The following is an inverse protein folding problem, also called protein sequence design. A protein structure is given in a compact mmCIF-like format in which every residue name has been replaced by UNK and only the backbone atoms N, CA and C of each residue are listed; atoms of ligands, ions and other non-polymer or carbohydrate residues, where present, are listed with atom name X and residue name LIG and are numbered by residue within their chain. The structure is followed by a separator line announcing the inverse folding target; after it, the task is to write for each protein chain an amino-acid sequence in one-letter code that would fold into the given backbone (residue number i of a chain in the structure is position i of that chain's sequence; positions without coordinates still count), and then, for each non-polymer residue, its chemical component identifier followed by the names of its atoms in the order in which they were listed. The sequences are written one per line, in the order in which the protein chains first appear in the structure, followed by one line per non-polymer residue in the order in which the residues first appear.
data_IF_851680380844
#
_entry.id   IF_851680380844
#
_cell.length_a   1.000
_cell.length_b   1.000
_cell.length_c   1.000
_cell.angle_alpha   90.00
_cell.angle_beta   90.00
_cell.angle_gamma   90.00
#
_symmetry.space_group_name_H-M   'P 1'
#
loop_
_entity.id
_entity.type
_entity.pdbx_description
1 polymer ?
#
# COMPACT_ATOMS: atom_id res chain seq x y z
N UNK A 1 83.34 -4.05 -17.83
CA UNK A 1 82.14 -5.10 -18.37
C UNK A 1 80.57 -4.15 -18.48
N UNK A 2 80.49 -2.93 -19.33
CA UNK A 2 79.25 -2.71 -20.62
C UNK A 2 78.29 -3.62 -20.11
N UNK A 3 77.49 -2.87 -20.93
CA UNK A 3 76.95 -1.79 -21.49
C UNK A 3 75.68 -0.66 -20.97
N UNK A 4 75.60 0.55 -21.34
CA UNK A 4 74.42 1.37 -21.28
C UNK A 4 73.18 1.02 -22.45
N UNK A 5 72.27 1.48 -21.78
CA UNK A 5 71.40 1.51 -22.99
C UNK A 5 70.21 2.82 -22.32
N UNK A 6 70.32 3.90 -23.78
CA UNK A 6 69.55 5.32 -23.80
C UNK A 6 68.01 5.14 -24.49
N UNK A 7 67.38 6.48 -23.63
CA UNK A 7 65.84 6.16 -24.45
C UNK A 7 65.77 6.92 -25.90
N UNK A 8 64.54 6.83 -26.41
CA UNK A 8 64.14 7.75 -27.07
C UNK A 8 62.59 7.12 -27.18
N UNK A 9 61.87 8.72 -27.67
CA UNK A 9 60.43 8.39 -28.11
C UNK A 9 59.67 8.73 -29.46
N UNK A 10 58.40 9.48 -29.41
CA UNK A 10 57.84 9.47 -30.91
C UNK A 10 56.84 8.44 -31.51
N UNK A 11 55.48 8.38 -31.76
CA UNK A 11 55.18 9.58 -32.00
C UNK A 11 53.58 9.18 -32.50
N UNK A 12 52.62 10.01 -33.00
CA UNK A 12 51.31 10.01 -32.67
C UNK A 12 50.83 9.31 -35.07
N UNK A 13 49.42 8.72 -34.43
CA UNK A 13 48.14 9.19 -35.39
C UNK A 13 48.23 8.07 -36.79
N UNK A 14 47.16 8.54 -37.47
CA UNK A 14 46.22 6.97 -37.69
C UNK A 14 45.49 7.46 -39.23
N UNK A 15 45.25 5.92 -39.96
CA UNK A 15 44.53 5.53 -40.80
C UNK A 15 42.75 5.76 -40.99
N UNK A 16 42.08 6.87 -41.63
CA UNK A 16 41.13 6.12 -42.22
C UNK A 16 40.73 5.29 -42.74
N UNK A 17 39.65 4.55 -43.35
CA UNK A 17 39.12 4.60 -44.52
C UNK A 17 37.42 3.57 -44.34
N UNK A 18 36.71 4.70 -45.27
CA UNK A 18 35.23 4.05 -45.27
C UNK A 18 33.87 3.90 -44.95
N UNK A 19 33.28 3.87 -46.44
CA UNK A 19 31.63 3.94 -45.61
C UNK A 19 30.94 3.00 -46.29
N UNK A 20 30.09 2.13 -45.69
CA UNK A 20 28.65 1.20 -45.91
C UNK A 20 28.77 0.49 -46.84
N UNK A 21 27.15 -0.16 -47.53
CA UNK A 21 26.60 -0.83 -47.04
C UNK A 21 26.67 -2.17 -47.45
N UNK A 22 26.08 -3.41 -46.87
CA UNK A 22 24.58 -4.36 -47.04
C UNK A 22 23.88 -5.41 -46.14
N UNK A 23 23.37 -5.25 -45.59
CA UNK A 23 21.95 -6.51 -45.24
C UNK A 23 22.77 -7.63 -45.45
N UNK A 24 22.66 -8.93 -44.32
CA UNK A 24 22.06 -10.13 -44.09
C UNK A 24 21.66 -10.50 -42.44
N UNK A 25 20.25 -10.08 -41.98
CA UNK A 25 19.75 -10.46 -41.33
C UNK A 25 20.14 -12.62 -40.96
N UNK A 26 20.54 -12.82 -39.74
CA UNK A 26 20.63 -13.88 -39.33
C UNK A 26 19.34 -14.32 -38.25
N UNK A 27 18.54 -14.64 -38.13
CA UNK A 27 17.40 -15.01 -37.21
C UNK A 27 18.29 -15.66 -35.74
N UNK A 28 18.51 -15.23 -34.84
CA UNK A 28 18.68 -16.41 -33.63
C UNK A 28 17.53 -16.72 -33.31
N UNK A 29 17.05 -17.38 -32.92
CA UNK A 29 15.77 -18.74 -32.50
C UNK A 29 16.33 -18.02 -31.10
N UNK A 30 15.40 -17.15 -30.85
CA UNK A 30 15.08 -16.72 -29.17
C UNK A 30 13.42 -18.11 -28.88
N UNK A 31 14.14 -18.86 -27.73
CA UNK A 31 12.77 -19.57 -27.07
C UNK A 31 11.75 -18.46 -26.91
N UNK A 32 10.86 -18.49 -27.68
CA UNK A 32 8.92 -18.42 -27.44
C UNK A 32 8.98 -19.11 -25.93
N UNK A 33 9.07 -18.34 -24.46
CA UNK A 33 8.29 -18.34 -23.82
C UNK A 33 6.98 -17.98 -24.14
N UNK A 34 5.73 -18.58 -24.01
CA UNK A 34 4.09 -18.54 -24.53
C UNK A 34 3.94 -17.18 -23.54
N UNK A 35 3.70 -15.96 -24.12
CA UNK A 35 2.47 -15.36 -23.83
C UNK A 35 1.40 -15.36 -23.68
N UNK A 36 0.31 -15.33 -22.56
CA UNK A 36 -0.96 -15.82 -22.95
C UNK A 36 -1.51 -14.45 -23.66
N UNK A 37 -2.11 -14.41 -24.77
CA UNK A 37 -2.62 -13.68 -25.29
C UNK A 37 -4.32 -13.67 -25.00
N UNK A 38 -4.62 -12.80 -23.76
CA UNK A 38 -5.85 -12.60 -23.13
C UNK A 38 -5.84 -10.81 -23.17
N UNK A 39 -6.42 -10.67 -24.21
CA UNK A 39 -6.37 -9.12 -25.04
C UNK A 39 -7.22 -8.37 -24.27
N UNK A 40 -6.01 -7.31 -24.19
CA UNK A 40 -5.72 -5.90 -23.03
C UNK A 40 -6.80 -5.09 -23.79
N UNK A 41 -8.33 -5.54 -23.82
CA UNK A 41 -9.28 -4.59 -23.35
C UNK A 41 -9.28 -3.55 -22.84
N UNK A 42 -8.92 -2.25 -23.46
CA UNK A 42 -9.40 -0.77 -22.48
C UNK A 42 -9.98 -0.82 -21.54
N UNK A 43 -9.42 -0.46 -20.35
CA UNK A 43 -10.23 -0.03 -19.10
C UNK A 43 -10.75 1.81 -19.74
N UNK A 44 -11.89 1.50 -19.93
CA UNK A 44 -12.83 3.10 -20.46
C UNK A 44 -13.02 3.15 -19.03
N UNK A 45 -13.20 4.68 -18.82
CA UNK A 45 -13.42 4.66 -17.55
C UNK A 45 -15.04 4.67 -17.58
N UNK A 46 -15.80 4.39 -16.77
CA UNK A 46 -16.88 3.87 -16.63
C UNK A 46 -17.48 5.08 -15.88
N UNK A 47 -17.83 6.16 -16.91
CA UNK A 47 -18.39 7.37 -16.36
C UNK A 47 -19.79 7.02 -15.54
N UNK A 48 -20.03 5.91 -14.07
CA UNK A 48 -21.25 5.90 -14.13
C UNK A 48 -21.95 7.24 -13.42
N UNK A 49 -22.64 7.62 -14.09
CA UNK A 49 -23.69 8.67 -14.15
C UNK A 49 -24.79 7.71 -13.51
N UNK A 50 -24.84 6.97 -12.50
CA UNK A 50 -25.55 6.14 -11.98
C UNK A 50 -25.29 6.83 -10.69
N UNK A 51 -27.01 7.54 -10.16
CA UNK A 51 -27.26 8.10 -8.71
C UNK A 51 -26.61 6.65 -7.60
N UNK A 52 -25.80 7.07 -7.08
CA UNK A 52 -25.21 6.37 -5.81
C UNK A 52 -26.44 5.97 -4.61
N UNK A 53 -27.33 5.60 -4.59
CA UNK A 53 -27.69 4.55 -4.08
C UNK A 53 -27.12 4.00 -3.29
N UNK A 54 -25.99 4.34 -1.84
CA UNK A 54 -25.45 4.03 -0.99
C UNK A 54 -26.22 3.24 -0.40
N UNK A 55 -25.74 1.98 0.40
CA UNK A 55 -26.46 0.88 0.92
C UNK A 55 -27.56 1.37 1.45
N UNK A 56 -29.05 0.87 1.05
CA UNK A 56 -29.84 1.26 1.77
C UNK A 56 -29.70 1.22 2.78
N UNK A 57 -30.54 2.43 4.00
CA UNK A 57 -30.05 2.28 4.95
C UNK A 57 -30.62 1.07 5.84
N UNK A 58 -29.19 0.47 6.35
CA UNK A 58 -29.37 -0.43 7.43
C UNK A 58 -30.86 0.66 8.31
N UNK A 59 -32.13 -0.56 8.09
CA UNK A 59 -32.56 -0.13 9.05
C UNK A 59 -32.22 -0.25 10.84
N UNK A 60 -31.72 0.46 11.29
CA UNK A 60 -32.24 0.58 12.29
C UNK A 60 -33.90 0.63 12.31
N UNK A 61 -33.68 -0.58 13.77
CA UNK A 61 -35.93 -0.09 13.88
C UNK A 61 -35.93 0.92 13.77
N UNK A 62 -36.41 1.64 13.43
CA UNK A 62 -37.31 3.14 13.40
C UNK A 62 -37.58 3.12 14.56
N UNK A 63 -37.20 3.86 15.44
CA UNK A 63 -37.93 4.25 16.41
C UNK A 63 -39.31 5.15 15.96
N UNK A 64 -40.23 3.86 15.50
CA UNK A 64 -41.56 4.30 15.27
C UNK A 64 -42.14 5.00 16.80
N UNK A 65 -42.67 5.98 16.51
CA UNK A 65 -43.93 6.39 17.57
C UNK A 65 -44.36 5.23 17.65
N UNK A 66 -44.01 4.27 18.72
CA UNK A 66 -44.56 3.26 19.15
C UNK A 66 -45.89 4.68 19.86
N UNK A 67 -47.23 4.05 18.48
CA UNK A 67 -48.32 4.37 18.88
C UNK A 67 -48.60 3.52 20.36
N UNK A 68 -49.08 3.18 21.50
CA UNK A 68 -49.44 2.71 22.30
C UNK A 68 -50.68 2.15 22.04
N UNK A 69 -50.69 0.68 20.78
CA UNK A 69 -51.38 -0.23 21.21
C UNK A 69 -51.25 -0.90 22.38
N UNK A 70 -52.31 -0.21 23.06
CA UNK A 70 -53.54 -1.17 24.21
C UNK A 70 -52.57 -2.07 24.98
N UNK A 71 -51.71 -1.62 25.90
CA UNK A 71 -51.27 -2.82 27.05
C UNK A 71 -50.71 -2.09 28.14
N UNK A 72 -50.19 -0.24 28.51
CA UNK A 72 -49.86 0.10 29.28
C UNK A 72 -51.35 0.59 30.81
N UNK A 73 -52.07 -0.26 31.22
CA UNK A 73 -52.83 0.28 32.29
C UNK A 73 -52.11 -0.45 33.49
N UNK A 74 -51.59 0.41 34.47
CA UNK A 74 -51.05 -0.07 35.73
C UNK A 74 -52.01 -0.88 36.68
N UNK A 75 -51.51 -2.08 36.27
CA UNK A 75 -52.36 -3.40 37.09
C UNK A 75 -52.70 -4.51 35.90
N UNK A 76 -52.64 -4.52 34.74
CA UNK A 76 -52.35 -5.19 33.91
C UNK A 76 -51.26 -6.08 33.56
N UNK A 77 -51.13 -7.26 34.01
CA UNK A 77 -50.23 -7.99 33.91
C UNK A 77 -49.90 -8.55 32.53
N UNK A 78 -49.10 -8.11 31.45
CA UNK A 78 -49.30 -8.47 30.26
C UNK A 78 -48.82 -9.39 29.83
N UNK A 79 -49.04 -10.86 30.22
CA UNK A 79 -48.16 -12.06 29.86
C UNK A 79 -47.85 -12.48 28.11
N UNK A 80 -46.26 -12.46 28.09
CA UNK A 80 -46.09 -12.34 26.73
C UNK A 80 -46.40 -13.33 25.77
N UNK A 81 -46.39 -14.61 26.76
CA UNK A 81 -47.55 -15.97 26.23
C UNK A 81 -48.89 -15.25 25.80
N UNK A 82 -49.32 -14.53 26.06
CA UNK A 82 -51.02 -14.48 25.65
C UNK A 82 -51.29 -14.66 24.21
N UNK A 83 -50.40 -13.91 23.28
CA UNK A 83 -50.50 -13.84 21.88
C UNK A 83 -49.59 -15.25 21.18
N UNK A 84 -48.58 -15.42 22.35
CA UNK A 84 -47.51 -16.55 21.27
C UNK A 84 -48.16 -17.79 20.39
N UNK A 85 -47.62 -18.00 19.78
CA UNK A 85 -47.87 -19.10 18.81
C UNK A 85 -48.25 -20.62 19.87
N UNK A 86 -48.87 -21.18 19.01
CA UNK A 86 -49.50 -22.26 20.82
C UNK A 86 -48.21 -22.96 21.21
N UNK A 87 -48.59 -23.53 22.81
CA UNK A 87 -48.03 -24.10 23.63
C UNK A 87 -47.24 -25.27 22.52
N UNK A 88 -48.15 -26.24 21.93
CA UNK A 88 -47.61 -27.63 21.00
C UNK A 88 -46.98 -26.75 19.72
N UNK A 89 -47.01 -25.34 19.26
CA UNK A 89 -46.24 -25.22 18.23
C UNK A 89 -44.44 -24.82 18.95
N UNK A 90 -44.75 -24.56 19.67
CA UNK A 90 -43.27 -24.29 20.56
C UNK A 90 -42.58 -25.44 20.81
N UNK A 91 -43.35 -26.67 21.68
CA UNK A 91 -42.82 -27.61 21.79
C UNK A 91 -41.80 -28.57 20.57
N UNK A 92 -42.95 -27.92 19.51
CA UNK A 92 -42.50 -28.84 18.04
C UNK A 92 -41.58 -28.20 17.67
N UNK A 93 -41.16 -27.19 17.71
CA UNK A 93 -39.95 -26.04 17.37
C UNK A 93 -38.62 -26.55 18.46
N UNK A 94 -39.14 -26.71 19.54
CA UNK A 94 -38.10 -27.52 20.56
C UNK A 94 -37.75 -28.63 20.54
N UNK A 95 -38.51 -29.48 20.27
CA UNK A 95 -38.37 -31.17 20.18
C UNK A 95 -38.10 -31.48 18.68
N UNK A 96 -38.23 -30.83 17.53
CA UNK A 96 -37.97 -31.31 16.35
C UNK A 96 -37.02 -30.33 15.92
N UNK A 97 -36.55 -29.49 16.77
CA UNK A 97 -35.31 -28.43 16.59
C UNK A 97 -35.79 -27.85 15.15
N UNK A 98 -36.66 -27.45 14.37
CA UNK A 98 -36.58 -27.16 13.28
C UNK A 98 -36.11 -25.71 12.91
N UNK A 99 -35.72 -24.68 13.76
CA UNK A 99 -34.86 -23.87 14.17
C UNK A 99 -33.70 -23.81 13.88
N UNK A 100 -33.38 -25.08 14.29
CA UNK A 100 -31.81 -25.02 14.31
C UNK A 100 -31.52 -25.45 12.82
N UNK A 101 -32.27 -26.07 12.43
CA UNK A 101 -32.19 -26.66 11.17
C UNK A 101 -32.53 -25.66 9.86
N UNK A 102 -33.09 -24.54 9.89
CA UNK A 102 -33.28 -23.32 9.17
C UNK A 102 -32.42 -22.46 8.96
N UNK A 103 -31.27 -23.43 10.00
CA UNK A 103 -29.82 -22.49 9.84
C UNK A 103 -29.17 -22.62 8.79
N UNK A 104 -28.99 -22.04 7.46
CA UNK A 104 -28.62 -22.42 5.91
C UNK A 104 -27.47 -21.51 5.55
N UNK A 105 -26.33 -21.90 6.75
CA UNK A 105 -24.97 -21.07 6.06
C UNK A 105 -24.08 -21.90 5.71
N UNK A 106 -24.42 -23.36 5.24
CA UNK A 106 -23.43 -24.18 4.43
C UNK A 106 -23.65 -23.80 2.61
N UNK A 107 -24.85 -23.04 1.70
CA UNK A 107 -24.93 -22.86 0.43
C UNK A 107 -24.43 -21.31 -0.04
N UNK A 108 -23.38 -21.02 0.80
CA UNK A 108 -22.48 -19.88 0.23
C UNK A 108 -21.16 -20.21 0.09
N UNK A 109 -21.00 -19.55 -1.49
CA UNK A 109 -19.44 -19.92 -1.64
C UNK A 109 -18.71 -19.62 -0.60
N UNK A 110 -17.16 -19.81 -0.28
CA UNK A 110 -16.50 -19.32 0.95
C UNK A 110 -15.47 -17.74 0.02
N UNK A 111 -15.69 -16.87 1.41
CA UNK A 111 -14.52 -15.69 1.18
C UNK A 111 -13.47 -15.97 0.94
N UNK A 112 -13.19 -16.89 0.96
CA UNK A 112 -11.81 -16.86 1.38
C UNK A 112 -10.56 -16.68 0.49
N UNK A 113 -10.03 -15.68 0.19
CA UNK A 113 -8.68 -15.75 -1.22
C UNK A 113 -7.63 -16.63 -0.68
N UNK A 114 -7.10 -16.94 -2.16
CA UNK A 114 -5.77 -18.06 -1.94
C UNK A 114 -4.78 -17.15 -1.97
N UNK A 115 -4.04 -16.46 -0.34
CA UNK A 115 -3.16 -16.07 -0.22
C UNK A 115 -1.93 -17.30 -0.59
N UNK A 116 -0.94 -17.27 -0.93
CA UNK A 116 -0.07 -15.69 -1.14
C UNK A 116 -0.42 -15.66 -2.68
N UNK A 117 -0.85 -16.63 -3.39
CA UNK A 117 -1.14 -16.07 -5.07
C UNK A 117 -1.96 -14.94 -5.56
N UNK A 118 -3.06 -14.73 -4.47
CA UNK A 118 -4.16 -13.27 -4.59
C UNK A 118 -3.94 -12.74 -3.56
N UNK A 119 -3.96 -11.50 -3.43
CA UNK A 119 -4.01 -10.71 -2.49
C UNK A 119 -5.10 -9.59 -2.76
N UNK A 120 -5.24 -9.17 -1.56
CA UNK A 120 -6.77 -8.36 -1.32
C UNK A 120 -6.13 -6.81 -1.84
N UNK A 121 -7.22 -6.19 -2.40
CA UNK A 121 -7.09 -5.09 -2.84
C UNK A 121 -6.67 -3.72 -1.87
N UNK A 122 -5.35 -2.91 -2.52
CA UNK A 122 -5.10 -1.90 -1.63
C UNK A 122 -5.70 -0.93 -2.09
N UNK A 123 -5.96 0.21 -1.79
CA UNK A 123 -6.05 1.72 -2.19
C UNK A 123 -5.40 2.21 -2.46
N UNK A 124 -4.61 3.29 -3.53
CA UNK A 124 -3.45 4.13 -3.34
C UNK A 124 -3.51 4.79 -1.99
N UNK A 125 -4.05 4.78 -1.30
CA UNK A 125 -3.72 5.72 -0.07
C UNK A 125 -3.20 4.44 1.08
N UNK A 126 -3.02 3.35 0.78
CA UNK A 126 -2.76 2.25 2.13
C UNK A 126 -1.12 2.60 2.29
N UNK A 127 -0.96 2.43 3.72
CA UNK A 127 0.18 2.98 4.65
C UNK A 127 0.81 1.89 5.19
N UNK A 128 2.32 1.83 4.54
CA UNK A 128 2.96 0.87 4.49
C UNK A 128 4.16 0.91 4.87
N UNK A 129 5.85 0.29 4.45
CA UNK A 129 6.88 0.35 4.65
C UNK A 129 7.03 1.85 4.44
N UNK A 130 8.13 2.51 5.20
CA UNK A 130 8.31 3.92 5.13
C UNK A 130 9.70 3.81 3.53
N UNK A 131 9.41 4.93 2.88
CA UNK A 131 10.80 5.29 2.12
C UNK A 131 11.10 6.37 1.63
N UNK A 132 12.25 6.58 1.87
CA UNK A 132 12.94 8.07 1.60
C UNK A 132 12.71 7.94 -0.15
N UNK A 133 12.20 9.01 -0.81
CA UNK A 133 12.57 9.31 -2.26
C UNK A 133 13.28 10.11 -2.84
N UNK A 134 13.75 10.30 -3.97
CA UNK A 134 14.64 11.32 -4.95
C UNK A 134 14.16 12.09 -5.49
N UNK A 135 14.56 12.91 -5.90
CA UNK A 135 14.03 14.21 -7.19
C UNK A 135 14.69 13.08 -8.61
N UNK A 136 13.98 13.45 -9.76
CA UNK A 136 14.36 12.92 -10.68
C UNK A 136 15.97 13.15 -11.02
N UNK A 137 16.33 14.01 -10.86
CA UNK A 137 18.12 14.04 -10.81
C UNK A 137 18.63 13.26 -10.12
N UNK A 138 18.62 12.53 -9.21
CA UNK A 138 18.97 11.48 -8.78
C UNK A 138 18.90 12.05 -7.35
N UNK A 139 19.03 13.57 -6.97
CA UNK A 139 19.11 14.08 -5.45
C UNK A 139 18.41 13.45 -4.53
N UNK A 140 18.82 13.24 -3.45
CA UNK A 140 17.63 13.05 -2.10
C UNK A 140 16.47 14.00 -2.18
N UNK A 141 15.25 14.10 -1.54
CA UNK A 141 14.45 15.25 -1.74
C UNK A 141 14.69 15.67 -0.16
N UNK A 142 15.36 15.11 0.80
CA UNK A 142 15.25 15.16 2.17
C UNK A 142 16.04 16.75 2.41
N UNK A 143 15.60 17.72 2.68
CA UNK A 143 15.87 18.92 3.43
C UNK A 143 16.63 18.95 4.62
N UNK A 144 16.50 17.86 5.95
CA UNK A 144 16.60 17.90 7.01
C UNK A 144 16.06 19.48 7.57
N UNK A 145 14.87 19.22 7.33
CA UNK A 145 13.86 20.05 8.50
C UNK A 145 13.22 20.02 9.21
N UNK A 146 12.99 18.77 9.99
CA UNK A 146 13.10 18.17 11.01
C UNK A 146 11.63 18.17 11.21
N UNK A 147 10.76 18.76 10.53
CA UNK A 147 9.03 18.77 10.73
C UNK A 147 8.69 16.92 11.04
N UNK A 148 8.82 16.30 10.24
CA UNK A 148 8.46 14.85 10.69
C UNK A 148 8.97 14.26 11.76
N UNK A 149 10.20 14.66 12.63
CA UNK A 149 10.09 14.14 14.11
C UNK A 149 9.79 14.97 14.88
N UNK A 150 9.41 16.34 14.71
CA UNK A 150 8.40 17.02 16.08
C UNK A 150 6.95 16.44 15.64
N UNK A 151 6.34 15.80 14.54
CA UNK A 151 5.16 15.66 14.63
C UNK A 151 5.02 13.70 14.69
N UNK A 152 5.75 13.16 14.90
CA UNK A 152 5.67 12.06 15.37
C UNK A 152 4.97 11.61 16.65
N UNK A 153 4.06 11.55 16.18
CA UNK A 153 3.20 10.75 17.67
C UNK A 153 4.08 9.65 18.90
N UNK A 154 4.61 9.08 18.52
CA UNK A 154 5.42 7.86 19.10
C UNK A 154 6.80 8.35 19.06
N UNK A 155 7.49 9.27 18.41
CA UNK A 155 8.34 9.47 18.72
C UNK A 155 9.64 8.78 18.60
N UNK A 156 9.43 8.27 16.73
CA UNK A 156 10.01 6.98 16.07
C UNK A 156 11.46 7.32 15.47
N UNK A 157 10.88 8.59 14.87
CA UNK A 157 12.18 9.26 13.98
C UNK A 157 13.25 9.90 14.83
N UNK A 158 14.48 9.74 14.59
CA UNK A 158 15.63 10.76 14.85
C UNK A 158 16.38 10.92 13.84
N UNK A 159 16.83 12.41 13.76
CA UNK A 159 17.31 13.41 12.63
C UNK A 159 18.51 13.96 13.18
N UNK A 160 20.07 14.06 12.15
CA UNK A 160 20.92 14.64 12.45
C UNK A 160 21.04 15.41 11.31
N UNK A 161 21.85 16.85 11.04
CA UNK A 161 21.53 17.20 9.92
C UNK A 161 22.99 18.19 10.10
N UNK A 162 23.69 17.99 9.21
CA UNK A 162 25.00 18.79 8.79
C UNK A 162 24.99 19.52 7.53
N UNK A 163 25.60 20.38 7.02
CA UNK A 163 26.17 20.88 6.15
C UNK A 163 26.80 19.99 5.15
N UNK A 164 26.24 19.86 3.66
CA UNK A 164 27.28 19.29 3.11
C UNK A 164 28.37 20.46 2.10
N UNK A 165 29.27 19.23 1.89
CA UNK A 165 30.28 19.95 0.98
C UNK A 165 29.81 21.19 -0.25
N UNK A 166 28.62 21.12 -0.70
CA UNK A 166 27.79 22.07 -1.86
C UNK A 166 27.15 22.80 -0.73
N UNK A 167 27.22 22.97 0.26
CA UNK A 167 26.06 24.18 0.97
C UNK A 167 25.41 23.59 1.08
N UNK A 168 24.62 22.84 0.95
CA UNK A 168 23.01 22.40 1.18
C UNK A 168 23.26 21.43 2.65
N UNK A 169 21.64 21.85 2.93
CA UNK A 169 21.60 21.30 4.02
C UNK A 169 20.90 19.97 4.03
N UNK A 170 21.34 18.35 4.48
CA UNK A 170 21.12 17.10 4.57
C UNK A 170 21.54 16.60 5.37
N UNK A 171 20.82 15.07 5.36
CA UNK A 171 21.26 14.15 7.09
C UNK A 171 22.10 13.75 6.83
N UNK A 172 22.81 13.39 7.97
CA UNK A 172 23.70 12.30 8.28
C UNK A 172 23.32 11.28 8.35
N UNK A 173 22.51 11.41 10.10
CA UNK A 173 21.43 10.40 10.35
C UNK A 173 20.17 10.48 10.12
N UNK A 174 19.19 9.70 9.50
CA UNK A 174 17.97 9.16 9.45
C UNK A 174 17.20 8.04 10.25
N UNK A 175 17.20 7.87 11.06
CA UNK A 175 16.57 6.76 11.76
C UNK A 175 15.46 6.94 11.91
N UNK A 176 14.39 5.38 11.97
CA UNK A 176 13.27 4.68 12.15
C UNK A 176 12.89 4.00 12.68
N UNK A 177 12.76 3.61 14.13
CA UNK A 177 12.17 2.34 14.92
C UNK A 177 10.70 2.02 14.34
N UNK A 178 11.10 0.98 13.31
CA UNK A 178 9.79 0.65 13.34
C UNK A 178 8.76 -0.22 14.23
N UNK A 179 9.63 -0.17 15.45
CA UNK A 179 8.72 -1.25 16.36
C UNK A 179 8.32 -0.22 17.70
N UNK A 180 8.43 1.49 17.32
CA UNK A 180 7.41 2.13 17.68
C UNK A 180 6.67 2.78 17.01
N UNK A 181 7.16 3.00 15.42
CA UNK A 181 6.06 3.76 14.66
C UNK A 181 4.94 2.97 14.80
N UNK A 182 3.60 4.04 14.65
CA UNK A 182 2.56 3.16 14.68
C UNK A 182 1.79 3.38 12.93
N UNK A 183 2.43 3.92 11.85
CA UNK A 183 2.07 4.06 10.76
C UNK A 183 0.51 5.07 10.20
N UNK A 184 1.10 6.24 11.18
CA UNK A 184 0.19 7.09 11.13
C UNK A 184 -0.42 7.97 10.05
N UNK A 185 1.10 8.18 8.97
CA UNK A 185 0.99 8.80 8.20
C UNK A 185 1.44 9.87 8.35
N UNK A 186 1.23 10.66 9.38
CA UNK A 186 1.52 12.20 9.46
C UNK A 186 2.99 13.04 8.93
N UNK A 187 3.95 11.63 8.92
CA UNK A 187 5.35 11.42 8.40
C UNK A 187 4.99 12.30 7.17
N UNK A 188 4.49 11.58 6.21
CA UNK A 188 4.11 12.23 5.01
C UNK A 188 3.35 13.31 4.60
N UNK A 189 2.26 13.52 5.67
CA UNK A 189 1.68 14.62 4.97
C UNK A 189 2.31 16.25 5.60
N UNK A 190 2.84 15.96 6.70
CA UNK A 190 4.06 17.21 7.35
C UNK A 190 5.07 17.21 6.30
N UNK A 191 5.65 16.96 5.66
CA UNK A 191 6.83 16.60 4.53
C UNK A 191 6.73 17.69 3.86
N UNK A 192 7.55 18.88 3.83
CA UNK A 192 7.05 19.88 2.91
C UNK A 192 7.81 20.04 1.48
N UNK A 193 8.07 18.57 1.18
CA UNK A 193 9.28 18.28 -0.29
C UNK A 193 8.79 17.12 -0.30
N UNK A 194 8.01 15.67 0.17
CA UNK A 194 7.16 15.01 -0.02
C UNK A 194 8.59 13.67 -0.18
N UNK A 195 9.21 14.18 0.77
CA UNK A 195 10.72 13.73 0.98
C UNK A 195 10.72 11.91 1.41
N UNK A 196 9.68 12.10 2.49
CA UNK A 196 9.42 10.82 3.05
C UNK A 196 7.80 10.42 2.98
N UNK A 197 7.59 9.04 3.07
CA UNK A 197 6.82 8.50 2.04
C UNK A 197 6.21 7.00 2.63
N UNK A 198 5.20 6.82 2.76
CA UNK A 198 4.20 5.74 3.37
C UNK A 198 4.30 4.59 1.84
N UNK A 199 4.40 3.40 1.44
CA UNK A 199 4.77 2.58 0.69
C UNK A 199 3.46 1.60 0.56
N UNK A 200 3.31 1.01 -0.84
CA UNK A 200 2.31 -0.55 -0.45
C UNK A 200 2.80 -1.50 0.25
N UNK A 201 3.98 -1.88 0.73
CA UNK A 201 4.88 -3.06 1.26
C UNK A 201 3.86 -2.97 2.49
N UNK A 202 3.46 -3.77 2.48
CA UNK A 202 3.31 -4.67 3.88
C UNK A 202 3.82 -5.65 4.09
N UNK A 203 4.38 -6.34 3.61
CA UNK A 203 5.17 -7.88 3.95
C UNK A 203 6.53 -7.35 4.07
N UNK A 204 7.04 -7.02 5.46
CA UNK A 204 8.12 -7.22 5.60
C UNK A 204 9.09 -7.38 7.08
N UNK A 205 7.80 -8.76 7.23
CA UNK A 205 8.32 -8.99 8.51
C UNK A 205 9.33 -9.43 9.08
N UNK A 206 10.04 -9.15 9.93
CA UNK A 206 11.35 -9.90 9.88
C UNK A 206 11.79 -10.57 11.23
N UNK A 207 12.91 -11.42 11.41
CA UNK A 207 13.04 -12.81 12.24
C UNK A 207 13.90 -11.50 13.79
N UNK A 208 14.71 -10.92 13.53
CA UNK A 208 14.90 -10.25 14.67
C UNK A 208 14.52 -8.49 14.62
N UNK A 209 14.88 -8.28 15.51
CA UNK A 209 14.23 -6.74 16.34
C UNK A 209 15.37 -5.93 15.50
N UNK A 210 16.43 -5.58 15.72
CA UNK A 210 17.80 -5.04 14.66
C UNK A 210 17.25 -5.08 13.32
N UNK A 211 16.63 -5.74 12.76
CA UNK A 211 16.32 -5.80 11.28
C UNK A 211 15.19 -4.11 11.29
N UNK A 212 14.12 -4.13 12.47
CA UNK A 212 13.32 -3.06 12.04
C UNK A 212 13.64 -1.55 12.05
N UNK A 213 14.78 -1.73 12.82
CA UNK A 213 15.77 -0.59 13.33
C UNK A 213 16.09 0.09 11.75
N UNK A 214 15.44 0.98 11.03
CA UNK A 214 15.82 1.52 10.01
C UNK A 214 16.73 2.60 9.82
N UNK A 215 18.01 2.50 9.20
CA UNK A 215 18.97 3.50 9.26
C UNK A 215 18.71 4.01 7.39
N UNK A 216 19.49 5.51 7.56
CA UNK A 216 19.03 6.61 5.91
C UNK A 216 19.35 5.43 4.93
N UNK A 217 20.08 4.37 4.60
CA UNK A 217 20.14 3.76 3.69
C UNK A 217 19.21 2.66 3.49
N UNK A 218 18.88 2.33 4.60
CA UNK A 218 17.89 1.34 3.72
C UNK A 218 16.38 1.90 3.65
N UNK A 219 16.08 3.11 4.38
CA UNK A 219 14.72 3.59 3.64
C UNK A 219 15.31 4.47 2.11
N UNK A 220 16.61 4.96 1.67
CA UNK A 220 16.83 5.02 0.08
C UNK A 220 16.42 3.96 -0.54
N UNK A 221 17.09 2.55 -0.15
CA UNK A 221 16.30 1.67 -0.64
C UNK A 221 15.47 1.27 -0.73
N UNK A 222 14.31 1.19 -0.26
CA UNK A 222 13.05 0.96 0.08
C UNK A 222 12.46 2.10 -0.85
N UNK A 223 12.70 3.81 -1.18
CA UNK A 223 12.19 4.35 -2.05
C UNK A 223 13.03 3.89 -3.72
N UNK A 224 13.99 3.69 -3.94
CA UNK A 224 14.69 3.01 -4.95
C UNK A 224 14.06 1.67 -5.67
N UNK A 225 13.66 1.07 -4.78
CA UNK A 225 12.86 0.20 -4.87
C UNK A 225 11.52 0.03 -5.42
N UNK A 226 10.40 1.13 -4.43
CA UNK A 226 9.58 1.36 -5.12
C UNK A 226 8.52 2.59 -5.47
N UNK A 227 9.79 3.38 -6.11
CA UNK A 227 9.77 4.86 -6.80
C UNK A 227 8.74 4.83 -7.60
N UNK A 228 8.47 3.96 -8.47
CA UNK A 228 8.21 3.82 -9.49
C UNK A 228 5.99 3.50 -9.35
N UNK A 229 6.11 2.86 -8.29
CA UNK A 229 4.68 2.39 -7.76
C UNK A 229 4.27 3.87 -6.58
N UNK A 230 5.55 4.74 -5.70
CA UNK A 230 4.92 5.12 -4.77
C UNK A 230 4.72 6.86 -5.72
N UNK A 231 5.04 7.17 -7.10
CA UNK A 231 4.84 7.89 -7.96
C UNK A 231 3.67 7.73 -8.37
N UNK A 232 3.38 6.82 -8.76
CA UNK A 232 1.92 6.30 -9.75
C UNK A 232 0.99 6.86 -7.91
N UNK A 233 0.75 6.31 -7.26
CA UNK A 233 -0.40 6.52 -5.96
C UNK A 233 -0.56 8.16 -5.83
N UNK A 234 0.76 8.67 -5.85
CA UNK A 234 0.79 10.41 -5.60
C UNK A 234 0.08 10.75 -6.17
N UNK A 235 0.12 10.36 -7.64
CA UNK A 235 -0.09 11.28 -8.90
C UNK A 235 -1.75 10.89 -8.81
N UNK A 236 -2.22 9.89 -8.60
CA UNK A 236 -4.03 9.41 -8.13
C UNK A 236 -4.21 10.04 -7.10
N UNK A 237 -3.66 10.70 -5.55
CA UNK A 237 -3.83 11.11 -4.71
C UNK A 237 -3.79 12.73 -4.54
N UNK A 238 -2.62 13.45 -5.48
CA UNK A 238 -2.35 14.67 -5.38
C UNK A 238 -3.68 15.86 -5.46
N UNK A 239 -4.61 15.64 -5.55
CA UNK A 239 -6.21 15.88 -5.49
C UNK A 239 -6.84 16.72 -4.59
N UNK A 240 -6.51 15.47 -3.36
CA UNK A 240 -7.18 15.36 -1.91
C UNK A 240 -6.08 15.35 -0.97
N UNK A 241 -4.70 16.17 -1.26
CA UNK A 241 -3.60 16.92 -0.29
C UNK A 241 -3.82 18.00 0.17
#
# INVERSE_FOLDING_TARGET
MSFARPRLALGLSPRAFTVSPHAQLRASALAFRQLSTTRRALAEPVEQRGRFEGPTAIKSPSLGSGGLTAADEPGKDVNPYKDGPSAIDKAVHMFFFTEILRGKMFRSEPYTIMYPYEKGPLSPRFRGEHALRRYPSGEERCIACKLCEAICPAQAITIESEARQDGSRRTTKYDIDMTKCIYCGFCQEACPVDAIVETQNQEFSTETREELLYNKEKLLANGDRAEAEIAANLHSDHVYR
#
